data_IF_134145976982
#
_entry.id   IF_134145976982
#
_cell.length_a   1.000
_cell.length_b   1.000
_cell.length_c   1.000
_cell.angle_alpha   90.00
_cell.angle_beta   90.00
_cell.angle_gamma   90.00
#
_symmetry.space_group_name_H-M   'P 1'
#
loop_
_entity.id
_entity.type
_entity.pdbx_description
1 polymer ?
#
# COMPACT_ATOMS: atom_id res chain seq x y z
N UNK A 1 26.73 -23.99 -12.52
CA UNK A 1 24.59 -23.28 -12.35
C UNK A 1 24.07 -23.23 -13.20
N UNK A 2 23.37 -24.52 -14.14
CA UNK A 2 22.84 -24.42 -14.86
C UNK A 2 21.52 -23.35 -14.89
N UNK A 3 21.53 -22.45 -15.96
CA UNK A 3 20.51 -21.33 -16.11
C UNK A 3 19.00 -22.10 -16.11
N UNK A 4 18.12 -22.08 -15.69
CA UNK A 4 16.23 -22.67 -16.09
C UNK A 4 16.57 -22.20 -17.42
N UNK A 5 16.75 -22.65 -18.36
CA UNK A 5 16.42 -21.85 -19.58
C UNK A 5 14.84 -21.60 -20.38
N UNK A 6 13.93 -21.41 -19.38
CA UNK A 6 12.85 -20.97 -19.67
C UNK A 6 12.56 -19.90 -20.68
N UNK A 7 11.93 -19.72 -21.64
CA UNK A 7 11.59 -19.11 -22.24
C UNK A 7 10.72 -17.79 -22.06
N UNK A 8 9.53 -18.19 -21.09
CA UNK A 8 8.77 -17.33 -20.50
C UNK A 8 8.50 -17.70 -19.21
N UNK A 9 8.02 -16.77 -17.93
CA UNK A 9 7.93 -16.92 -16.94
C UNK A 9 6.81 -15.75 -15.89
N UNK A 10 5.91 -15.72 -15.36
CA UNK A 10 4.97 -15.34 -14.69
C UNK A 10 5.34 -15.71 -12.87
N UNK A 11 5.27 -14.23 -12.26
CA UNK A 11 5.38 -13.66 -10.53
C UNK A 11 3.88 -13.41 -10.45
N UNK A 12 2.91 -13.88 -9.93
CA UNK A 12 1.71 -13.47 -9.39
C UNK A 12 1.35 -12.88 -8.57
N UNK A 13 1.48 -11.96 -7.22
CA UNK A 13 1.19 -11.16 -5.93
C UNK A 13 0.08 -11.21 -5.68
N UNK A 14 -0.51 -12.13 -4.94
CA UNK A 14 -1.78 -11.62 -4.68
C UNK A 14 -2.07 -10.79 -3.28
N UNK A 15 -2.87 -9.86 -3.03
CA UNK A 15 -3.21 -8.65 -2.25
C UNK A 15 -4.03 -9.61 -0.90
N UNK A 16 -4.54 -8.94 0.48
CA UNK A 16 -4.84 -9.31 1.60
C UNK A 16 -6.18 -10.30 1.13
N UNK A 17 -7.10 -9.80 -0.09
CA UNK A 17 -8.65 -10.36 -0.82
C UNK A 17 -8.53 -11.65 -1.65
N UNK A 18 -6.77 -12.47 -1.80
CA UNK A 18 -6.85 -13.12 -2.89
C UNK A 18 -6.70 -12.72 -4.40
N UNK A 19 -7.26 -11.26 -4.14
CA UNK A 19 -7.13 -10.36 -5.65
C UNK A 19 -5.57 -10.23 -5.89
N UNK A 20 -5.07 -10.54 -7.27
CA UNK A 20 -3.97 -10.03 -7.46
C UNK A 20 -3.46 -8.40 -7.62
N UNK A 21 -2.75 -8.47 -6.97
CA UNK A 21 -1.98 -6.96 -6.74
C UNK A 21 -1.04 -6.81 -7.72
N UNK A 22 0.02 -7.45 -8.17
CA UNK A 22 1.50 -7.51 -8.85
C UNK A 22 1.33 -8.08 -10.18
N UNK A 23 1.74 -8.35 -11.05
CA UNK A 23 2.29 -9.63 -11.94
C UNK A 23 3.51 -9.06 -12.72
N UNK A 24 4.74 -9.42 -12.86
CA UNK A 24 5.64 -9.42 -13.52
C UNK A 24 5.49 -10.76 -14.26
N UNK A 25 5.71 -10.33 -16.15
CA UNK A 25 5.38 -11.54 -16.81
C UNK A 25 6.96 -11.11 -17.41
N UNK A 26 7.59 -12.26 -17.30
CA UNK A 26 8.77 -11.59 -18.43
C UNK A 26 9.43 -12.45 -19.57
N UNK A 27 8.70 -12.43 -20.66
CA UNK A 27 9.24 -12.72 -22.43
C UNK A 27 10.32 -12.45 -22.74
N UNK A 28 11.12 -13.33 -22.99
CA UNK A 28 12.57 -12.58 -23.40
C UNK A 28 13.45 -11.09 -22.90
N UNK A 29 13.63 -11.27 -21.61
CA UNK A 29 13.89 -10.13 -21.40
C UNK A 29 13.17 -8.76 -21.38
N UNK A 30 11.86 -8.80 -21.74
CA UNK A 30 10.76 -7.50 -21.79
C UNK A 30 9.37 -7.64 -20.37
N UNK A 31 9.99 -6.96 -19.75
CA UNK A 31 8.57 -6.60 -18.99
C UNK A 31 7.23 -6.08 -19.95
N UNK A 32 6.53 -7.10 -19.87
CA UNK A 32 5.09 -6.20 -20.61
C UNK A 32 4.42 -5.93 -19.57
N UNK A 33 3.78 -4.59 -20.21
CA UNK A 33 2.67 -3.81 -19.34
C UNK A 33 1.07 -4.64 -19.56
N UNK A 34 0.98 -5.38 -18.57
CA UNK A 34 -0.01 -5.85 -18.47
C UNK A 34 -1.49 -5.29 -17.62
N UNK A 35 -2.32 -4.96 -18.43
CA UNK A 35 -4.10 -4.56 -17.78
C UNK A 35 -4.41 -5.49 -16.43
N UNK A 36 -4.80 -5.00 -15.84
CA UNK A 36 -5.67 -5.81 -14.42
C UNK A 36 -6.84 -6.90 -14.82
N UNK A 37 -7.50 -6.57 -15.89
CA UNK A 37 -8.45 -7.47 -17.18
C UNK A 37 -7.59 -8.41 -17.09
N UNK A 38 -6.43 -8.58 -17.64
CA UNK A 38 -5.77 -9.45 -18.14
C UNK A 38 -5.26 -10.95 -17.22
N UNK A 39 -5.10 -10.29 -16.16
CA UNK A 39 -4.57 -11.10 -15.56
C UNK A 39 -5.43 -11.48 -14.26
N UNK A 40 -6.36 -10.82 -14.31
CA UNK A 40 -7.92 -11.69 -13.77
C UNK A 40 -8.21 -13.21 -14.62
N UNK A 41 -8.18 -12.85 -16.24
CA UNK A 41 -8.32 -13.85 -16.71
C UNK A 41 -7.53 -15.28 -16.78
N UNK A 42 -6.29 -14.44 -16.64
CA UNK A 42 -5.17 -15.68 -16.43
C UNK A 42 -5.03 -16.29 -14.88
N UNK A 43 -5.61 -15.70 -14.29
CA UNK A 43 -5.94 -16.59 -12.63
C UNK A 43 -7.34 -17.16 -12.67
N UNK A 44 -8.38 -16.71 -13.54
CA UNK A 44 -9.46 -17.86 -13.25
C UNK A 44 -9.28 -18.88 -14.25
N UNK A 45 -8.76 -18.96 -15.42
CA UNK A 45 -8.70 -19.91 -16.16
C UNK A 45 -7.32 -20.54 -16.84
N UNK A 46 -6.18 -20.90 -15.77
CA UNK A 46 -5.11 -21.24 -16.47
C UNK A 46 -4.53 -22.09 -14.92
N UNK A 47 -3.41 -22.70 -15.52
CA UNK A 47 -2.46 -22.91 -14.78
C UNK A 47 -2.10 -22.58 -13.12
N UNK A 48 -2.07 -20.97 -13.19
CA UNK A 48 -1.54 -20.55 -12.41
C UNK A 48 -2.71 -20.07 -11.53
N UNK A 49 -4.28 -20.32 -12.17
CA UNK A 49 -5.47 -20.31 -11.28
C UNK A 49 -5.59 -21.69 -10.24
N UNK A 50 -5.26 -22.46 -10.65
CA UNK A 50 -5.07 -23.98 -10.59
C UNK A 50 -4.46 -24.02 -9.64
N UNK A 51 -3.14 -23.52 -9.58
CA UNK A 51 -2.00 -23.77 -8.13
C UNK A 51 -2.85 -23.13 -7.48
N UNK A 52 -2.97 -21.66 -7.41
CA UNK A 52 -3.53 -20.88 -6.20
C UNK A 52 -4.87 -21.39 -5.50
N UNK A 53 -6.02 -22.01 -6.57
CA UNK A 53 -6.99 -22.74 -5.81
C UNK A 53 -6.56 -24.05 -4.95
N UNK A 54 -5.44 -24.73 -5.39
CA UNK A 54 -5.03 -25.92 -4.73
C UNK A 54 -4.17 -25.65 -3.65
N UNK A 55 -3.27 -24.72 -3.78
CA UNK A 55 -2.16 -24.44 -2.80
C UNK A 55 -0.47 -25.76 -3.54
N UNK A 56 -1.15 -25.95 -4.60
CA UNK A 56 -0.27 -27.52 -4.62
C UNK A 56 0.77 -27.18 -6.04
N UNK A 57 1.85 -27.57 -6.02
CA UNK A 57 2.61 -27.19 -7.07
C UNK A 57 2.60 -28.46 -8.25
N UNK A 58 2.36 -27.86 -9.30
CA UNK A 58 2.21 -28.17 -10.73
C UNK A 58 3.24 -28.51 -11.73
N UNK A 59 3.51 -29.28 -12.36
CA UNK A 59 4.44 -29.56 -13.56
C UNK A 59 3.85 -30.48 -15.03
N UNK A 60 3.87 -29.68 -15.98
CA UNK A 60 2.71 -30.39 -17.00
C UNK A 60 4.01 -30.71 -18.00
N UNK A 61 4.21 -31.64 -18.18
CA UNK A 61 4.82 -32.36 -19.26
C UNK A 61 4.74 -32.03 -21.09
N UNK A 62 3.35 -32.15 -21.11
CA UNK A 62 2.72 -31.66 -22.58
C UNK A 62 1.26 -31.07 -22.27
N UNK A 63 1.19 -29.94 -22.39
CA UNK A 63 0.57 -28.49 -22.83
C UNK A 63 -0.83 -29.04 -23.54
N UNK A 64 -0.31 -29.90 -24.30
CA UNK A 64 -2.13 -30.26 -25.71
C UNK A 64 -2.51 -31.68 -24.63
N UNK A 65 -1.88 -32.30 -23.34
CA UNK A 65 -2.46 -33.31 -23.19
C UNK A 65 -2.47 -33.28 -21.70
N UNK A 66 -2.73 -31.90 -20.99
CA UNK A 66 -3.08 -31.68 -19.63
C UNK A 66 -3.93 -30.94 -19.10
N UNK A 67 -5.25 -31.35 -18.94
CA UNK A 67 -6.66 -30.40 -18.97
C UNK A 67 -6.12 -28.92 -17.76
N UNK A 68 -4.88 -28.93 -16.98
CA UNK A 68 -4.92 -28.31 -16.54
C UNK A 68 -4.27 -26.68 -17.18
N UNK A 69 -3.61 -27.01 -18.40
CA UNK A 69 -3.39 -25.78 -19.27
C UNK A 69 -4.54 -25.52 -20.24
N UNK A 70 -5.27 -24.69 -19.65
CA UNK A 70 -6.82 -24.73 -20.35
C UNK A 70 -6.03 -23.31 -21.53
N UNK A 71 -5.93 -24.15 -23.01
CA UNK A 71 -5.90 -23.88 -23.96
C UNK A 71 -7.60 -23.27 -24.46
N UNK A 72 -7.91 -22.02 -24.53
CA UNK A 72 -8.98 -21.07 -24.74
C UNK A 72 -8.93 -20.04 -25.40
N UNK A 73 -8.51 -20.13 -27.04
CA UNK A 73 -9.36 -19.31 -27.44
C UNK A 73 -8.61 -17.93 -27.80
N UNK A 74 -7.85 -17.31 -26.60
CA UNK A 74 -6.87 -15.70 -27.14
C UNK A 74 -5.66 -15.96 -28.45
N UNK A 75 -6.10 -15.50 -29.07
CA UNK A 75 -5.03 -15.22 -30.34
C UNK A 75 -4.24 -14.12 -29.46
N UNK A 76 -3.44 -14.56 -28.44
CA UNK A 76 -2.13 -13.91 -28.05
C UNK A 76 -1.18 -14.76 -29.04
N UNK A 77 -0.16 -14.03 -29.91
CA UNK A 77 1.05 -14.78 -30.32
C UNK A 77 2.21 -15.44 -29.68
N UNK A 78 1.62 -15.45 -28.38
CA UNK A 78 2.84 -15.53 -27.48
C UNK A 78 2.24 -16.92 -26.64
N UNK A 79 1.13 -17.44 -26.86
CA UNK A 79 0.49 -18.50 -26.18
C UNK A 79 1.03 -19.86 -26.70
N UNK A 80 0.46 -19.84 -28.38
CA UNK A 80 0.82 -20.50 -29.24
C UNK A 80 2.65 -21.14 -29.20
N UNK A 81 3.25 -21.08 -27.98
CA UNK A 81 4.19 -21.74 -28.56
C UNK A 81 4.95 -22.50 -26.75
N UNK A 82 3.59 -22.42 -25.62
CA UNK A 82 4.16 -23.43 -24.50
C UNK A 82 3.81 -24.52 -24.60
N UNK A 83 4.63 -25.70 -24.57
CA UNK A 83 4.68 -26.66 -25.15
C UNK A 83 4.83 -27.89 -23.72
N UNK A 84 5.46 -27.13 -22.98
CA UNK A 84 5.63 -27.56 -21.27
C UNK A 84 5.39 -26.51 -19.95
N UNK A 85 5.34 -26.61 -19.52
CA UNK A 85 4.96 -25.38 -17.57
C UNK A 85 5.62 -26.36 -16.75
N UNK A 86 5.39 -25.45 -15.57
CA UNK A 86 5.97 -25.59 -14.31
C UNK A 86 5.35 -24.78 -13.41
N UNK A 87 4.32 -24.48 -12.37
CA UNK A 87 3.86 -23.58 -11.44
C UNK A 87 3.94 -24.13 -9.89
N UNK A 88 4.30 -23.39 -9.39
CA UNK A 88 4.36 -23.67 -8.00
C UNK A 88 3.84 -22.17 -7.24
N UNK A 89 3.01 -22.82 -5.72
CA UNK A 89 2.82 -21.72 -4.71
C UNK A 89 3.34 -20.78 -4.52
N UNK A 90 3.20 -19.78 -3.77
CA UNK A 90 4.37 -18.85 -2.94
C UNK A 90 3.43 -18.65 -1.92
N UNK A 91 4.43 -19.77 -0.88
CA UNK A 91 3.83 -19.96 0.73
C UNK A 91 4.33 -19.12 1.59
N UNK A 92 3.99 -18.48 2.75
CA UNK A 92 4.73 -18.01 3.51
C UNK A 92 4.23 -17.79 4.65
N UNK A 93 4.49 -18.55 5.81
CA UNK A 93 4.03 -18.61 7.49
C UNK A 93 2.34 -19.44 7.22
N UNK A 94 1.90 -20.41 6.09
CA UNK A 94 0.96 -21.21 5.64
C UNK A 94 -0.26 -19.76 5.22
N UNK A 95 0.39 -18.47 4.80
CA UNK A 95 -0.20 -17.70 3.52
C UNK A 95 0.02 -17.43 2.72
N UNK A 96 -0.41 -18.23 1.55
CA UNK A 96 -0.66 -18.19 -0.29
C UNK A 96 -0.54 -16.49 -0.49
N UNK A 97 0.43 -16.17 -0.84
CA UNK A 97 1.11 -14.87 -1.01
C UNK A 97 1.05 -14.66 -2.64
N UNK A 98 1.09 -15.53 -3.55
CA UNK A 98 1.26 -15.25 -5.00
C UNK A 98 1.37 -16.88 -5.75
N UNK A 99 2.18 -16.96 -7.10
CA UNK A 99 2.31 -18.11 -7.88
C UNK A 99 3.40 -18.28 -8.56
N UNK A 100 4.18 -19.05 -8.69
CA UNK A 100 5.18 -18.96 -10.04
C UNK A 100 4.98 -19.50 -11.24
N UNK A 101 4.86 -19.66 -12.11
CA UNK A 101 5.20 -19.76 -13.36
C UNK A 101 5.72 -19.62 -14.13
N UNK A 102 6.50 -20.95 -15.28
CA UNK A 102 7.86 -21.13 -16.08
C UNK A 102 6.97 -21.64 -16.94
N UNK A 103 6.92 -21.28 -18.47
CA UNK A 103 6.67 -22.06 -19.73
C UNK A 103 8.14 -22.59 -21.03
N UNK A 104 7.97 -23.15 -21.26
CA UNK A 104 8.67 -23.34 -22.30
C UNK A 104 8.36 -23.99 -23.79
N UNK A 105 8.82 -23.56 -24.81
CA UNK A 105 7.76 -24.09 -25.87
C UNK A 105 8.94 -25.56 -26.33
N UNK A 106 9.34 -26.22 -25.52
CA UNK A 106 9.20 -27.59 -26.22
C UNK A 106 8.62 -28.53 -25.00
N UNK A 107 8.09 -29.72 -25.39
CA UNK A 107 7.69 -30.69 -24.14
C UNK A 107 8.79 -31.38 -23.43
N UNK A 108 8.11 -31.82 -22.44
CA UNK A 108 9.08 -32.88 -21.38
C UNK A 108 10.46 -31.99 -20.96
N UNK A 109 10.51 -30.65 -21.44
CA UNK A 109 11.56 -29.66 -20.90
C UNK A 109 12.09 -29.47 -19.67
N UNK A 110 10.94 -29.35 -18.61
CA UNK A 110 10.82 -29.28 -17.13
C UNK A 110 10.99 -30.80 -16.88
N UNK A 111 11.96 -31.11 -15.65
CA UNK A 111 12.00 -32.32 -15.03
C UNK A 111 11.09 -32.67 -13.75
N UNK A 112 11.10 -33.21 -12.78
CA UNK A 112 10.75 -33.36 -11.49
C UNK A 112 11.78 -32.32 -10.74
N UNK A 113 13.31 -32.48 -11.08
CA UNK A 113 14.38 -31.79 -10.46
C UNK A 113 13.71 -29.85 -11.01
N UNK A 114 13.81 -29.96 -11.78
CA UNK A 114 13.65 -28.29 -11.91
C UNK A 114 12.29 -27.98 -11.13
N UNK A 115 11.10 -28.80 -10.66
CA UNK A 115 9.96 -28.52 -9.75
C UNK A 115 10.83 -27.93 -8.24
N UNK A 116 11.35 -29.65 -7.78
CA UNK A 116 12.30 -29.22 -6.22
C UNK A 116 12.95 -28.11 -6.42
N UNK A 117 13.90 -27.58 -7.43
CA UNK A 117 14.64 -26.34 -7.30
C UNK A 117 13.70 -25.08 -7.49
N UNK A 118 12.53 -25.03 -8.30
CA UNK A 118 11.45 -23.94 -8.29
C UNK A 118 10.83 -23.72 -6.97
N UNK A 119 10.03 -24.82 -6.40
CA UNK A 119 9.37 -25.12 -4.97
C UNK A 119 10.44 -24.11 -3.88
N UNK A 120 12.08 -24.73 -3.99
CA UNK A 120 13.25 -23.98 -3.28
C UNK A 120 13.30 -22.68 -3.36
N UNK A 121 13.27 -22.32 -4.40
CA UNK A 121 12.71 -20.98 -4.73
C UNK A 121 11.88 -19.80 -4.62
N UNK A 122 10.63 -20.24 -4.81
CA UNK A 122 9.39 -20.30 -4.32
C UNK A 122 9.01 -19.61 -2.65
N UNK A 123 10.00 -21.01 -1.98
CA UNK A 123 9.88 -20.52 -0.34
C UNK A 123 10.82 -19.14 -0.25
N UNK A 124 11.61 -19.02 -0.53
CA UNK A 124 12.52 -17.76 -0.42
C UNK A 124 11.67 -16.57 -0.94
N UNK A 125 11.20 -16.64 -2.20
CA UNK A 125 10.47 -15.29 -3.17
C UNK A 125 9.42 -14.94 -2.11
N UNK A 126 8.08 -15.97 -1.42
CA UNK A 126 7.46 -15.80 -0.79
C UNK A 126 7.53 -15.36 0.54
N UNK A 127 8.81 -15.56 1.40
CA UNK A 127 9.05 -14.61 2.41
C UNK A 127 9.48 -13.08 2.37
N UNK A 128 10.18 -12.64 1.07
CA UNK A 128 10.55 -11.57 1.02
C UNK A 128 9.45 -10.40 0.26
N UNK A 129 8.35 -11.23 -0.32
CA UNK A 129 6.93 -10.44 -1.06
C UNK A 129 6.19 -10.59 0.53
N UNK A 130 6.04 -11.09 1.71
CA UNK A 130 5.31 -11.07 2.69
C UNK A 130 6.08 -9.98 3.78
N UNK A 131 7.10 -10.15 3.52
CA UNK A 131 7.79 -8.94 4.23
C UNK A 131 7.42 -7.81 3.54
N UNK A 132 7.57 -7.64 2.52
CA UNK A 132 7.49 -6.00 1.63
C UNK A 132 5.74 -5.69 2.25
N UNK A 133 5.31 -6.19 2.03
CA UNK A 133 3.82 -6.50 2.55
C UNK A 133 3.70 -5.65 3.64
N UNK A 134 4.19 -6.71 4.64
CA UNK A 134 3.94 -6.03 5.87
C UNK A 134 5.02 -4.87 6.29
N UNK A 135 5.65 -4.20 5.61
CA UNK A 135 6.60 -3.28 5.88
C UNK A 135 5.96 -2.01 5.18
N UNK A 136 4.94 -2.28 3.86
CA UNK A 136 3.55 -1.12 3.30
C UNK A 136 2.97 -0.67 4.45
N UNK A 137 2.36 -1.92 5.02
CA UNK A 137 1.32 -1.97 5.94
C UNK A 137 1.70 -1.07 6.70
N UNK A 138 2.71 -1.47 7.41
CA UNK A 138 3.23 -0.57 8.73
C UNK A 138 3.65 0.93 8.70
N UNK A 139 4.16 0.88 6.99
CA UNK A 139 3.97 2.97 6.79
C UNK A 139 3.04 3.52 6.54
N UNK A 140 1.73 2.40 6.10
CA UNK A 140 0.59 3.44 5.95
C UNK A 140 -0.19 3.41 6.96
N UNK A 141 0.33 2.79 7.96
CA UNK A 141 -0.50 3.15 9.36
C UNK A 141 0.43 4.20 9.92
N UNK A 142 1.70 4.06 9.86
CA UNK A 142 2.18 5.63 10.22
C UNK A 142 2.35 6.34 9.77
N UNK A 143 2.02 6.78 8.35
CA UNK A 143 1.64 7.78 7.70
C UNK A 143 0.21 8.09 8.21
N UNK A 144 -1.17 7.59 8.49
CA UNK A 144 -1.97 7.78 9.08
C UNK A 144 -2.27 8.06 9.99
N UNK A 145 -1.50 7.53 11.17
CA UNK A 145 -1.22 8.45 12.62
C UNK A 145 -0.55 9.25 12.78
N UNK A 146 0.28 9.97 11.76
CA UNK A 146 1.56 11.12 11.41
C UNK A 146 -0.29 12.28 11.42
N UNK A 147 -0.76 11.85 10.08
CA UNK A 147 -2.15 12.74 9.57
C UNK A 147 -3.11 12.96 10.49
N UNK A 148 -2.91 12.28 11.49
CA UNK A 148 -4.12 12.02 12.23
C UNK A 148 -3.64 13.29 13.27
N UNK A 149 -2.58 13.20 13.97
CA UNK A 149 -1.43 13.43 14.84
C UNK A 149 -1.77 14.96 14.71
N UNK A 150 -1.27 15.83 13.43
CA UNK A 150 -1.06 16.58 12.89
C UNK A 150 -2.53 18.04 13.06
N UNK A 151 -3.31 16.68 12.28
CA UNK A 151 -5.36 17.41 12.31
C UNK A 151 -5.52 17.67 13.55
N UNK A 152 -5.27 16.57 14.50
CA UNK A 152 -5.65 16.54 16.09
C UNK A 152 -4.78 17.99 16.95
N UNK A 153 -3.36 18.32 16.25
CA UNK A 153 -2.63 19.14 16.81
C UNK A 153 -2.99 20.85 15.85
N UNK A 154 -3.63 21.16 14.92
CA UNK A 154 -4.56 21.71 14.32
C UNK A 154 -5.40 22.09 14.97
N UNK A 155 -6.73 21.27 15.07
CA UNK A 155 -7.80 21.58 16.33
C UNK A 155 -7.10 21.98 17.59
N UNK A 156 -6.23 21.70 18.26
CA UNK A 156 -6.00 22.03 19.57
C UNK A 156 -4.81 23.47 19.17
N UNK A 157 -4.88 23.91 17.93
CA UNK A 157 -4.00 24.98 17.69
C UNK A 157 -5.22 26.26 17.27
N UNK A 158 -6.63 26.05 17.34
CA UNK A 158 -7.43 27.08 17.97
C UNK A 158 -8.09 27.18 19.13
N UNK A 159 -7.42 26.41 20.00
CA UNK A 159 -7.58 26.78 21.50
C UNK A 159 -6.34 27.95 21.91
N UNK A 160 -5.59 28.27 21.34
CA UNK A 160 -4.38 29.22 21.49
C UNK A 160 -4.38 30.85 20.56
N UNK A 161 -5.75 31.20 19.98
CA UNK A 161 -5.86 32.79 20.05
C UNK A 161 -5.53 33.45 21.53
N UNK A 162 -6.24 33.07 22.60
CA UNK A 162 -6.17 33.77 23.70
C UNK A 162 -4.49 33.46 24.10
N UNK A 163 -3.62 33.01 23.70
CA UNK A 163 -2.18 32.20 24.08
C UNK A 163 -1.41 33.47 23.14
N UNK A 164 -1.56 33.31 22.26
CA UNK A 164 -1.80 34.29 20.66
C UNK A 164 -1.41 36.09 21.17
N UNK A 165 -2.71 36.32 21.62
CA UNK A 165 -3.32 37.44 21.50
C UNK A 165 -2.28 38.03 23.02
N UNK A 166 -2.25 36.67 24.26
CA UNK A 166 -1.21 37.18 25.15
C UNK A 166 0.14 37.62 25.23
N UNK A 167 0.69 37.09 24.18
CA UNK A 167 2.12 37.17 24.10
C UNK A 167 2.13 38.40 23.18
N UNK A 168 1.17 38.94 22.18
CA UNK A 168 1.15 39.90 21.40
C UNK A 168 1.11 41.28 22.41
N UNK A 169 0.24 41.29 23.25
CA UNK A 169 0.02 41.98 24.49
C UNK A 169 1.02 42.59 25.16
N UNK A 170 2.23 41.42 25.43
CA UNK A 170 3.53 42.02 26.11
C UNK A 170 4.35 42.29 25.25
N UNK A 171 4.47 41.79 24.21
CA UNK A 171 5.47 42.76 23.16
C UNK A 171 5.35 44.22 22.94
N UNK A 172 3.97 44.19 22.90
CA UNK A 172 3.36 45.68 22.77
C UNK A 172 3.71 46.41 23.95
N UNK A 173 3.62 46.54 25.44
CA UNK A 173 3.97 46.57 26.76
C UNK A 173 5.22 47.40 26.84
N UNK A 174 6.29 46.05 26.22
CA UNK A 174 8.15 45.96 26.37
C UNK A 174 8.04 46.88 25.27
N UNK A 175 7.46 46.97 23.86
CA UNK A 175 8.27 47.73 23.15
C UNK A 175 7.84 49.77 23.26
N UNK A 176 6.22 49.90 23.40
CA UNK A 176 5.88 51.01 23.91
C UNK A 176 6.22 51.57 24.97
N UNK A 177 6.70 50.85 26.41
CA UNK A 177 6.91 51.07 27.83
C UNK A 177 5.76 51.78 28.22
N UNK A 178 4.92 51.14 27.87
CA UNK A 178 3.32 51.37 28.71
C UNK A 178 3.72 50.52 29.91
N UNK A 179 2.77 50.63 30.87
CA UNK A 179 2.26 50.40 32.02
C UNK A 179 1.30 48.87 32.21
N UNK A 180 0.76 49.01 31.26
CA UNK A 180 -0.84 48.67 31.10
C UNK A 180 -1.17 48.23 29.33
N UNK A 181 -1.62 46.89 28.91
CA UNK A 181 -1.71 46.57 27.42
C UNK A 181 -3.04 45.93 27.50
N UNK A 182 -4.02 45.75 27.41
CA UNK A 182 -5.31 44.87 27.15
C UNK A 182 -6.38 45.26 25.90
N UNK A 183 -6.73 43.97 25.19
CA UNK A 183 -7.10 44.03 24.16
C UNK A 183 -8.85 43.46 24.98
N UNK A 184 -10.07 43.99 24.22
CA UNK A 184 -11.02 43.76 24.46
C UNK A 184 -11.95 43.69 23.90
N UNK A 185 -13.23 42.61 23.48
CA UNK A 185 -13.79 42.33 22.11
C UNK A 185 -15.45 43.12 22.93
N UNK A 186 -15.94 43.99 21.89
CA UNK A 186 -17.10 44.50 22.51
C UNK A 186 -18.48 43.08 21.80
N UNK A 187 -19.19 43.16 22.46
CA UNK A 187 -20.41 42.44 22.34
C UNK A 187 -21.97 43.80 22.14
N UNK A 188 -22.22 44.46 21.30
CA UNK A 188 -23.04 44.80 20.76
C UNK A 188 -24.34 45.08 20.96
N UNK A 189 -25.01 43.42 21.42
CA UNK A 189 -25.99 43.65 21.44
C UNK A 189 -26.13 43.31 23.22
N UNK A 190 -25.35 43.50 23.93
CA UNK A 190 -25.27 43.18 25.35
C UNK A 190 -25.04 44.85 25.96
N UNK A 191 -24.21 45.26 24.97
CA UNK A 191 -23.46 46.69 25.15
C UNK A 191 -22.55 46.10 26.08
N UNK A 192 -21.17 45.29 26.35
CA UNK A 192 -20.53 44.90 27.44
C UNK A 192 -18.94 44.68 26.78
N UNK A 193 -17.92 45.20 27.03
CA UNK A 193 -16.82 45.17 26.73
C UNK A 193 -16.19 43.33 27.57
N UNK A 194 -15.75 42.59 26.57
CA UNK A 194 -14.98 41.08 27.35
C UNK A 194 -13.27 41.29 27.46
N UNK A 195 -12.68 41.30 28.61
CA UNK A 195 -11.29 41.30 28.17
C UNK A 195 -10.53 40.21 27.63
N UNK A 196 -9.93 39.66 26.56
CA UNK A 196 -9.82 38.49 25.60
C UNK A 196 -7.86 38.34 26.01
N UNK A 197 -7.12 39.74 26.41
CA UNK A 197 -5.71 39.39 26.55
C UNK A 197 -5.79 40.97 27.16
N UNK A 198 -4.81 40.28 28.33
CA UNK A 198 -4.23 41.63 29.41
C UNK A 198 -2.63 41.59 30.22
N UNK A 199 -2.27 42.32 30.05
CA UNK A 199 -0.88 42.34 31.04
C UNK A 199 -1.01 42.49 32.36
N UNK A 200 -2.62 42.55 32.44
CA UNK A 200 -3.26 42.10 34.02
C UNK A 200 -3.79 41.12 33.82
N UNK A 201 -3.31 39.69 34.64
CA UNK A 201 -3.68 38.42 34.58
C UNK A 201 -5.37 38.81 34.89
N UNK A 202 -5.68 39.01 35.83
CA UNK A 202 -6.95 39.08 36.94
C UNK A 202 -8.21 39.59 35.88
N UNK A 203 -7.84 40.32 35.00
CA UNK A 203 -8.72 40.91 34.06
C UNK A 203 -9.58 40.12 32.80
N UNK A 204 -8.59 39.21 32.38
CA UNK A 204 -9.39 38.39 31.55
C UNK A 204 -10.19 37.37 31.44
N UNK A 205 -11.25 37.41 30.90
CA UNK A 205 -12.21 36.63 30.82
C UNK A 205 -13.47 37.64 31.55
N UNK A 206 -13.24 38.71 32.17
CA UNK A 206 -14.15 39.94 32.58
C UNK A 206 -14.82 40.78 31.86
N UNK A 207 -16.37 41.05 32.08
CA UNK A 207 -16.90 41.96 31.11
C UNK A 207 -17.41 43.10 31.64
N UNK A 208 -17.08 44.36 31.50
CA UNK A 208 -17.77 45.79 31.88
C UNK A 208 -18.09 46.15 30.86
N UNK A 209 -19.46 47.31 31.17
CA UNK A 209 -20.46 47.78 30.78
C UNK A 209 -19.59 48.99 29.59
N UNK A 210 -19.69 48.69 28.15
CA UNK A 210 -19.29 49.31 27.51
C UNK A 210 -19.45 50.84 27.24
N UNK A 211 -20.61 51.35 27.96
CA UNK A 211 -21.07 53.09 28.40
C UNK A 211 -20.73 53.62 29.51
N UNK A 212 -19.68 54.22 29.67
CA UNK A 212 -19.47 55.41 30.52
C UNK A 212 -19.83 56.75 30.30
#
# INVERSE_FOLDING_TARGET
>A
MQQIGAVSGSVIVLGENGTPMEAAIIYEDHPLDYDTQRIQNLIQDGLAGWVLEHAEPALILNTQRDERWLSRRHNSRTEEKAKSALSVPLIARGELVGVLTLSHPVPLFFTQEHLELMQAIADQAAIAVLNARLYESSQRQTRVMTALAESAAAITSSLRLEDVLQRIMENIQQALNVQVVSLALLDEDEDTLTFQASTIPEVIGTSIPARH
#
